data_IF_626493223468
#
_entry.id   IF_626493223468
#
_cell.length_a   1.000
_cell.length_b   1.000
_cell.length_c   1.000
_cell.angle_alpha   90.00
_cell.angle_beta   90.00
_cell.angle_gamma   90.00
#
_symmetry.space_group_name_H-M   'P 1'
#
loop_
_entity.id
_entity.type
_entity.pdbx_description
1 polymer ?
#
# COMPACT_ATOMS: atom_id res chain seq x y z
N UNK A 1 19.21 67.89 1.57
CA UNK A 1 18.86 66.57 0.75
C UNK A 1 18.72 65.48 2.13
N UNK A 2 17.37 65.12 1.92
CA UNK A 2 16.84 63.94 2.59
C UNK A 2 16.92 62.35 1.85
N UNK A 3 17.95 61.79 2.37
CA UNK A 3 17.88 60.45 2.00
C UNK A 3 16.92 59.78 2.03
N UNK A 4 15.97 59.08 1.05
CA UNK A 4 14.96 58.36 1.05
C UNK A 4 15.58 56.77 1.10
N UNK A 5 15.45 56.34 2.42
CA UNK A 5 15.86 54.10 2.40
C UNK A 5 15.01 53.98 2.00
N UNK A 6 14.93 53.31 0.73
CA UNK A 6 14.22 52.67 0.50
C UNK A 6 14.09 51.15 0.90
N UNK A 7 13.46 50.84 1.76
CA UNK A 7 12.88 49.04 2.27
C UNK A 7 12.84 48.26 1.06
N UNK A 8 13.40 47.42 0.81
CA UNK A 8 12.76 46.08 -0.04
C UNK A 8 12.40 45.47 0.88
N UNK A 9 10.66 45.27 0.61
CA UNK A 9 10.08 44.05 1.54
C UNK A 9 10.42 42.89 0.23
N UNK A 10 11.41 42.20 0.66
CA UNK A 10 11.57 40.87 0.18
C UNK A 10 10.39 39.81 0.62
N UNK A 11 9.45 39.46 0.49
CA UNK A 11 8.27 38.73 0.79
C UNK A 11 8.91 36.95 0.53
N UNK A 12 9.42 36.51 1.26
CA UNK A 12 9.71 35.24 0.83
C UNK A 12 8.19 34.86 1.34
N UNK A 13 7.98 34.30 -0.25
CA UNK A 13 7.16 33.37 -0.06
C UNK A 13 7.71 32.03 0.24
N UNK A 14 7.60 31.82 1.23
CA UNK A 14 7.55 30.18 1.84
C UNK A 14 6.88 29.17 1.34
N UNK A 15 6.94 29.03 -0.27
CA UNK A 15 6.26 27.83 -0.37
C UNK A 15 5.77 26.80 0.60
N UNK A 16 5.01 26.89 1.16
CA UNK A 16 4.27 25.55 2.04
C UNK A 16 5.23 24.40 1.79
N UNK A 17 6.32 23.66 1.82
CA UNK A 17 6.62 22.31 1.63
C UNK A 17 5.60 21.46 1.64
N UNK A 18 5.20 20.45 0.44
CA UNK A 18 4.10 19.65 0.81
C UNK A 18 3.28 20.03 0.24
N UNK A 19 2.49 19.88 -0.65
CA UNK A 19 1.22 19.27 -1.42
C UNK A 19 1.83 17.57 -1.75
N UNK A 20 1.94 17.08 -1.00
CA UNK A 20 2.22 15.27 -1.58
C UNK A 20 0.80 14.98 -2.80
N UNK A 21 2.39 14.83 -3.68
CA UNK A 21 1.34 15.24 -4.83
C UNK A 21 0.48 13.53 -5.01
N UNK A 22 -0.72 13.38 -4.58
CA UNK A 22 -2.26 12.29 -4.40
C UNK A 22 -2.86 13.06 -5.68
N UNK A 23 -2.51 12.60 -6.62
CA UNK A 23 -3.57 13.18 -7.79
C UNK A 23 -5.04 12.41 -8.07
N UNK A 24 -6.08 12.86 -7.77
CA UNK A 24 -7.66 12.06 -8.08
C UNK A 24 -7.43 12.00 -9.71
N UNK A 25 -8.21 10.34 -10.06
CA UNK A 25 -8.50 10.44 -11.17
C UNK A 25 -10.28 10.01 -10.95
N UNK A 26 -10.82 10.09 -12.14
CA UNK A 26 -12.51 10.18 -12.31
C UNK A 26 -12.15 9.38 -13.62
N UNK A 27 -12.89 8.31 -13.73
CA UNK A 27 -13.37 8.32 -15.22
C UNK A 27 -11.99 7.58 -15.99
N UNK A 28 -11.00 8.26 -15.87
CA UNK A 28 -9.75 7.70 -16.14
C UNK A 28 -9.27 6.28 -17.22
N UNK A 29 -10.01 5.05 -16.18
CA UNK A 29 -9.89 3.79 -16.70
C UNK A 29 -11.54 3.39 -17.22
N UNK A 30 -12.01 3.48 -18.35
CA UNK A 30 -13.40 2.58 -18.71
C UNK A 30 -13.82 1.75 -17.80
N UNK A 31 -14.77 1.60 -16.88
CA UNK A 31 -15.46 0.22 -16.25
C UNK A 31 -15.23 -0.14 -15.49
N UNK A 32 -13.58 0.04 -14.86
CA UNK A 32 -12.78 -0.13 -14.02
C UNK A 32 -13.30 1.42 -12.44
N UNK A 33 -12.08 1.73 -11.91
CA UNK A 33 -12.53 1.82 -10.22
C UNK A 33 -12.07 3.57 -10.81
N UNK A 34 -12.81 4.60 -9.82
CA UNK A 34 -11.60 5.67 -9.27
C UNK A 34 -10.98 5.63 -8.24
N UNK A 35 -9.66 6.16 -8.55
CA UNK A 35 -8.90 6.35 -7.37
C UNK A 35 -7.49 7.31 -7.41
N UNK A 36 -7.21 7.23 -5.96
CA UNK A 36 -6.08 8.33 -6.28
C UNK A 36 -4.52 7.53 -6.88
N UNK A 37 -3.90 8.76 -6.98
CA UNK A 37 -2.52 8.11 -7.33
C UNK A 37 -1.33 9.04 -7.05
N UNK A 38 -0.50 8.59 -6.51
CA UNK A 38 0.80 9.24 -5.64
C UNK A 38 2.21 8.59 -7.03
N UNK A 39 2.70 10.13 -6.37
CA UNK A 39 4.05 10.14 -7.96
C UNK A 39 4.78 10.48 -6.79
N UNK A 40 5.45 9.02 -6.13
CA UNK A 40 7.17 9.58 -5.45
C UNK A 40 8.07 11.08 -5.89
N UNK A 41 8.05 11.89 -4.99
CA UNK A 41 8.53 12.86 -5.09
C UNK A 41 10.53 13.00 -5.62
N UNK A 42 10.97 11.45 -5.14
CA UNK A 42 11.99 11.24 -5.63
C UNK A 42 12.06 11.05 -7.24
N UNK A 43 10.74 10.80 -7.80
CA UNK A 43 10.57 10.16 -8.25
C UNK A 43 11.71 10.13 -10.14
N UNK A 44 10.76 9.66 -11.23
CA UNK A 44 10.74 9.75 -12.72
C UNK A 44 11.29 11.48 -13.04
N UNK A 45 10.99 12.25 -12.47
CA UNK A 45 11.13 13.84 -13.11
C UNK A 45 12.65 14.17 -13.35
N UNK A 46 13.85 13.17 -12.20
CA UNK A 46 15.41 13.36 -12.05
C UNK A 46 15.45 12.69 -12.98
N UNK A 47 15.18 11.54 -12.96
CA UNK A 47 15.76 10.27 -14.38
C UNK A 47 15.03 9.62 -14.81
N UNK A 48 14.89 10.43 -16.14
CA UNK A 48 13.91 9.73 -17.04
C UNK A 48 14.30 8.58 -17.21
N UNK A 49 15.30 7.65 -16.97
CA UNK A 49 15.44 6.09 -16.75
C UNK A 49 14.91 5.24 -15.71
N UNK A 50 14.65 6.42 -14.66
CA UNK A 50 14.21 5.42 -13.18
C UNK A 50 12.76 4.68 -13.38
N UNK A 51 12.84 3.44 -13.73
CA UNK A 51 11.50 2.72 -12.70
C UNK A 51 10.79 2.90 -11.34
N UNK A 52 10.00 2.87 -11.21
CA UNK A 52 9.66 3.09 -9.77
C UNK A 52 8.48 1.54 -9.33
N UNK A 53 8.58 0.85 -8.45
CA UNK A 53 7.68 -0.06 -7.94
C UNK A 53 6.19 0.84 -7.67
N UNK A 54 5.24 0.02 -7.99
CA UNK A 54 3.59 0.43 -8.62
C UNK A 54 2.85 -0.80 -7.52
N UNK A 55 2.45 -0.29 -6.19
CA UNK A 55 1.79 -0.40 -4.77
C UNK A 55 0.42 -0.39 -4.72
N UNK A 56 -0.12 -1.35 -4.63
CA UNK A 56 -2.05 -1.27 -4.92
C UNK A 56 -2.66 -1.13 -3.56
N UNK A 57 -3.07 -0.55 -3.20
CA UNK A 57 -4.18 -0.73 -2.01
C UNK A 57 -5.50 -0.59 -1.96
N UNK A 58 -6.32 -1.74 -1.84
CA UNK A 58 -7.06 -2.08 -1.82
C UNK A 58 -7.85 -1.83 -0.28
N UNK A 59 -8.95 -1.47 -0.17
CA UNK A 59 -9.43 -0.97 1.02
C UNK A 59 -10.67 -1.64 1.47
N UNK A 60 -10.71 -1.66 2.95
CA UNK A 60 -11.89 -2.24 3.70
C UNK A 60 -12.95 -1.60 3.23
N UNK A 61 -14.21 -2.00 3.39
CA UNK A 61 -16.21 -1.96 3.34
C UNK A 61 -15.69 -0.36 4.01
N UNK A 62 -15.18 -0.07 5.05
CA UNK A 62 -15.48 1.05 5.75
C UNK A 62 -15.15 2.74 4.88
N UNK A 63 -14.54 2.25 3.61
CA UNK A 63 -14.06 3.25 2.90
C UNK A 63 -14.95 3.17 1.56
N UNK A 64 -16.06 1.63 1.19
CA UNK A 64 -16.65 1.49 0.25
C UNK A 64 -17.62 3.00 0.11
N UNK A 65 -17.89 3.81 -1.45
CA UNK A 65 -18.40 4.06 -1.91
C UNK A 65 -18.45 4.76 -3.21
N UNK A 66 -18.71 6.53 -3.09
CA UNK A 66 -18.71 7.09 -4.39
C UNK A 66 -18.18 8.47 -4.06
N UNK A 67 -17.37 8.32 -2.72
CA UNK A 67 -16.92 9.98 -2.66
C UNK A 67 -15.31 9.51 -1.73
N UNK A 68 -14.52 9.61 -3.46
CA UNK A 68 -13.07 9.17 -3.29
C UNK A 68 -12.28 9.16 -2.06
N UNK A 69 -12.86 10.69 -1.45
CA UNK A 69 -11.90 11.28 -0.22
C UNK A 69 -11.97 10.76 0.89
N UNK A 70 -12.85 9.42 1.20
CA UNK A 70 -13.15 8.39 1.94
C UNK A 70 -11.65 7.20 1.84
N UNK A 71 -10.88 7.34 0.96
CA UNK A 71 -10.08 6.39 0.83
C UNK A 71 -8.39 7.14 1.55
N UNK A 72 -8.80 8.25 1.51
CA UNK A 72 -7.22 8.82 2.45
C UNK A 72 -7.51 8.85 3.92
N UNK A 73 -8.46 8.33 4.29
CA UNK A 73 -9.10 7.95 5.74
C UNK A 73 -7.93 6.69 6.48
N UNK A 74 -7.53 5.72 5.97
CA UNK A 74 -6.35 5.12 6.23
C UNK A 74 -5.62 4.89 5.06
N UNK A 75 -4.83 3.76 5.29
CA UNK A 75 -3.79 2.93 4.10
C UNK A 75 -2.38 4.24 3.71
N UNK A 76 -1.96 3.66 3.10
CA UNK A 76 -0.72 4.68 2.24
C UNK A 76 -1.12 5.90 2.15
N UNK A 77 -2.51 6.56 1.64
CA UNK A 77 -2.38 7.76 1.35
C UNK A 77 -2.21 8.53 2.96
N UNK A 78 -2.63 8.11 4.08
CA UNK A 78 -2.94 8.25 4.95
C UNK A 78 -1.44 8.35 6.44
N UNK A 79 -0.47 7.08 5.42
CA UNK A 79 0.41 7.42 6.09
C UNK A 79 1.96 8.26 5.47
N UNK A 80 1.89 8.12 4.62
CA UNK A 80 2.38 9.33 3.46
C UNK A 80 1.89 10.89 4.34
N UNK A 81 0.70 11.14 4.32
CA UNK A 81 0.09 12.23 5.00
C UNK A 81 0.65 12.99 6.60
N UNK A 82 1.39 11.82 6.88
CA UNK A 82 1.70 11.79 8.08
C UNK A 82 2.96 12.03 8.47
N UNK A 83 3.78 11.90 7.13
CA UNK A 83 5.27 11.94 6.85
C UNK A 83 5.89 10.15 6.77
N UNK A 84 5.43 9.14 6.78
CA UNK A 84 5.86 8.10 6.14
C UNK A 84 6.44 8.35 4.76
N UNK A 85 7.53 8.28 4.10
CA UNK A 85 8.40 7.90 3.13
C UNK A 85 8.34 6.33 2.30
N UNK A 86 7.20 6.83 1.31
CA UNK A 86 7.01 5.32 0.46
C UNK A 86 7.57 5.50 -0.62
N UNK A 87 8.97 5.11 -1.23
CA UNK A 87 9.15 5.15 -2.50
C UNK A 87 8.74 4.05 -3.52
N UNK A 88 7.76 5.08 -4.06
CA UNK A 88 6.94 3.91 -5.01
C UNK A 88 5.50 4.47 -5.45
N UNK A 89 5.10 4.64 -6.47
CA UNK A 89 3.88 5.13 -7.10
C UNK A 89 3.09 4.11 -6.20
N UNK A 90 1.47 4.58 -5.49
CA UNK A 90 0.42 4.47 -5.05
C UNK A 90 -0.61 4.43 -5.57
N UNK A 91 -1.37 3.50 -5.69
CA UNK A 91 -2.84 3.51 -6.66
C UNK A 91 -3.82 2.88 -5.34
N UNK A 92 -4.47 4.29 -4.71
CA UNK A 92 -5.88 3.58 -4.19
C UNK A 92 -6.68 3.88 -4.84
N UNK A 93 -7.72 2.72 -5.73
CA UNK A 93 -8.85 2.81 -6.00
C UNK A 93 -9.96 2.99 -4.74
N UNK A 94 -11.37 3.22 -5.14
CA UNK A 94 -12.39 2.88 -4.73
C UNK A 94 -13.48 2.26 -5.14
N UNK A 95 -13.75 1.05 -4.36
CA UNK A 95 -14.94 0.25 -4.40
C UNK A 95 -16.17 0.76 -3.78
N UNK A 96 -17.27 0.48 -4.12
CA UNK A 96 -18.61 0.49 -3.93
C UNK A 96 -19.29 -1.24 -2.91
N UNK A 97 -18.77 -2.21 -4.17
CA UNK A 97 -19.00 -3.72 -3.59
C UNK A 97 -18.17 -4.97 -3.56
N UNK A 98 -17.09 -4.19 -3.42
CA UNK A 98 -15.72 -5.17 -3.67
C UNK A 98 -14.55 -5.38 -4.45
N UNK A 99 -13.88 -6.22 -5.06
CA UNK A 99 -12.55 -6.26 -5.66
C UNK A 99 -12.46 -7.18 -6.79
N UNK A 100 -12.87 -7.03 -8.25
CA UNK A 100 -12.79 -7.44 -9.34
C UNK A 100 -11.61 -7.62 -9.92
N UNK A 101 -10.33 -8.76 -9.80
CA UNK A 101 -9.35 -8.93 -10.08
C UNK A 101 -9.29 -8.12 -11.25
N UNK A 102 -10.08 -8.59 -12.44
CA UNK A 102 -9.72 -7.67 -13.78
C UNK A 102 -9.95 -6.23 -14.07
N UNK A 103 -10.46 -5.24 -13.01
CA UNK A 103 -10.66 -4.56 -12.98
C UNK A 103 -9.48 -3.78 -12.34
N UNK A 104 -8.95 -4.59 -11.23
CA UNK A 104 -7.54 -3.89 -10.63
C UNK A 104 -6.61 -3.66 -11.74
N UNK A 105 -6.52 -5.21 -12.86
CA UNK A 105 -5.41 -5.03 -13.53
C UNK A 105 -5.85 -4.07 -14.79
N UNK A 106 -6.92 -3.57 -14.93
CA UNK A 106 -6.77 -2.51 -15.73
C UNK A 106 -6.72 -1.04 -15.17
N UNK A 107 -6.69 -1.05 -14.05
CA UNK A 107 -5.27 0.23 -13.31
C UNK A 107 -4.57 -0.05 -13.76
N UNK A 108 -3.47 -0.92 -13.33
CA UNK A 108 -2.49 -1.15 -14.05
C UNK A 108 -1.75 -0.78 -14.78
N UNK A 109 -2.36 -1.93 -15.96
CA UNK A 109 -2.41 -1.29 -17.12
C UNK A 109 -2.40 -0.10 -17.58
N UNK A 110 -3.03 1.00 -16.97
CA UNK A 110 -3.19 2.42 -16.87
C UNK A 110 -1.62 3.00 -16.57
N UNK A 111 -1.54 2.44 -15.45
CA UNK A 111 -0.56 3.25 -14.65
C UNK A 111 0.94 3.02 -15.12
N UNK A 112 1.13 1.92 -16.19
CA UNK A 112 2.05 1.70 -16.77
C UNK A 112 2.13 2.15 -17.87
N UNK A 113 1.15 2.34 -18.78
CA UNK A 113 1.00 3.25 -19.90
C UNK A 113 1.02 5.20 -19.41
N UNK A 114 0.92 4.75 -18.37
CA UNK A 114 1.11 6.71 -18.02
C UNK A 114 2.70 7.12 -17.49
N UNK A 115 3.11 6.08 -16.91
CA UNK A 115 4.04 6.28 -15.86
C UNK A 115 5.24 5.44 -16.24
N UNK A 116 6.77 5.70 -15.73
CA UNK A 116 7.62 4.83 -15.31
C UNK A 116 7.61 3.37 -14.54
N UNK A 117 6.32 3.00 -14.48
CA UNK A 117 6.40 1.78 -13.73
C UNK A 117 7.33 1.01 -13.95
N UNK A 118 8.21 -0.17 -13.00
CA UNK A 118 8.34 -0.88 -13.03
C UNK A 118 7.67 -2.58 -13.02
N UNK A 119 7.87 -2.80 -13.68
CA UNK A 119 6.66 -3.90 -13.84
C UNK A 119 7.07 -5.14 -13.53
N UNK A 120 8.23 -5.02 -12.97
CA UNK A 120 8.70 -6.63 -12.62
C UNK A 120 7.89 -6.19 -10.92
N UNK A 121 7.86 -5.07 -10.39
CA UNK A 121 7.51 -4.77 -8.65
C UNK A 121 6.19 -4.27 -8.14
N UNK A 122 5.42 -4.65 -9.06
CA UNK A 122 4.49 -4.83 -8.95
C UNK A 122 3.79 -5.00 -7.49
N UNK A 123 3.32 -4.62 -6.53
CA UNK A 123 2.52 -5.34 -5.39
C UNK A 123 0.88 -4.77 -5.03
N UNK A 124 -0.12 -5.74 -4.45
CA UNK A 124 -0.95 -5.90 -4.08
C UNK A 124 -1.42 -5.84 -2.78
N UNK A 125 -1.82 -4.84 -1.75
CA UNK A 125 -1.96 -5.47 -0.09
C UNK A 125 -3.59 -4.22 0.31
N UNK A 126 -4.18 -5.23 1.02
CA UNK A 126 -5.13 -4.65 1.69
C UNK A 126 -5.90 -5.44 2.88
N UNK A 127 -6.80 -4.95 3.33
CA UNK A 127 -7.19 -5.50 4.38
C UNK A 127 -8.87 -5.65 4.52
N UNK A 128 -9.41 -6.74 5.21
CA UNK A 128 -11.06 -6.92 4.77
C UNK A 128 -11.50 -6.96 3.95
N UNK A 129 -12.33 -6.73 3.23
CA UNK A 129 -12.79 -6.58 1.93
C UNK A 129 -11.51 -6.56 0.84
N UNK A 130 -10.68 -5.43 1.44
CA UNK A 130 -9.29 -5.14 0.63
C UNK A 130 -8.40 -6.67 0.53
N UNK A 131 -8.53 -6.99 2.15
CA UNK A 131 -7.26 -8.42 2.11
C UNK A 131 -8.33 -9.78 0.93
N UNK A 132 -9.33 -9.51 0.83
CA UNK A 132 -10.03 -11.11 0.02
C UNK A 132 -10.05 -10.24 -1.67
N UNK A 133 -9.71 -8.92 -1.76
CA UNK A 133 -9.31 -8.31 -2.90
C UNK A 133 -7.81 -8.85 -3.63
N UNK A 134 -6.93 -8.68 -2.03
CA UNK A 134 -5.65 -8.66 -2.87
C UNK A 134 -5.33 -10.14 -3.16
N UNK A 135 -6.13 -11.20 -2.35
CA UNK A 135 -5.74 -12.92 -2.59
C UNK A 135 -6.23 -13.02 -3.36
N UNK A 136 -7.48 -12.31 -4.46
CA UNK A 136 -8.29 -12.58 -5.20
C UNK A 136 -7.20 -12.00 -6.96
N UNK A 137 -6.76 -10.74 -6.64
CA UNK A 137 -5.79 -10.56 -7.94
C UNK A 137 -4.32 -11.59 -7.85
N UNK A 138 -3.84 -11.55 -6.59
CA UNK A 138 -3.09 -12.88 -6.84
C UNK A 138 -2.76 -14.11 -6.70
N UNK A 139 -4.05 -14.62 -6.66
CA UNK A 139 -4.90 -16.14 -7.32
C UNK A 139 -4.56 -15.94 -9.12
N UNK A 140 -5.54 -14.93 -9.62
CA UNK A 140 -6.15 -14.90 -10.71
C UNK A 140 -4.35 -14.05 -11.99
N UNK A 141 -3.76 -13.01 -11.16
CA UNK A 141 -2.69 -13.14 -11.91
C UNK A 141 -1.05 -12.84 -11.03
N UNK A 142 -1.25 -14.25 -10.90
CA UNK A 142 0.54 -14.06 -10.08
C UNK A 142 1.78 -14.05 -10.31
N UNK A 143 1.72 -13.97 -12.21
CA UNK A 143 2.82 -13.65 -12.90
C UNK A 143 2.92 -12.44 -13.17
N UNK A 144 2.08 -10.91 -12.70
CA UNK A 144 2.34 -10.00 -12.60
C UNK A 144 2.04 -9.27 -11.51
N UNK A 145 2.05 -9.96 -10.32
CA UNK A 145 2.47 -9.56 -9.20
C UNK A 145 3.82 -9.94 -8.12
N UNK A 146 4.26 -8.87 -8.03
CA UNK A 146 5.34 -9.67 -7.36
C UNK A 146 5.73 -9.79 -5.94
N UNK A 147 4.59 -9.22 -5.18
CA UNK A 147 4.33 -10.32 -3.73
C UNK A 147 2.55 -9.46 -3.50
N UNK A 148 2.46 -10.11 -2.77
CA UNK A 148 0.94 -10.13 -1.84
C UNK A 148 1.15 -9.72 -0.74
N UNK A 149 0.54 -8.95 -0.01
CA UNK A 149 -0.06 -8.63 1.63
C UNK A 149 -1.50 -8.68 1.63
N UNK A 150 -1.93 -9.58 2.47
CA UNK A 150 -3.76 -9.40 3.10
C UNK A 150 -3.98 -9.79 4.42
N UNK A 151 -4.64 -9.04 4.84
CA UNK A 151 -4.61 -8.61 6.56
C UNK A 151 -6.33 -9.12 6.41
N UNK A 152 -6.72 -10.28 7.51
CA UNK A 152 -8.18 -10.01 7.48
C UNK A 152 -8.63 -10.45 6.59
N UNK A 153 -8.50 -11.26 5.77
CA UNK A 153 -8.77 -11.37 4.46
C UNK A 153 -9.27 -12.93 4.33
N UNK A 154 -9.72 -13.28 3.15
CA UNK A 154 -10.07 -14.56 2.70
C UNK A 154 -10.19 -14.55 0.96
N UNK A 155 -10.66 -15.80 0.44
CA UNK A 155 -11.07 -15.56 -1.30
C UNK A 155 -12.13 -15.63 -1.78
N UNK A 156 -12.56 -14.99 -2.37
CA UNK A 156 -14.11 -14.84 -3.38
C UNK A 156 -13.96 -15.80 -4.93
N UNK A 157 -12.21 -16.42 -5.30
CA UNK A 157 -12.40 -16.60 -6.58
C UNK A 157 -12.37 -18.17 -5.80
N UNK A 158 -12.65 -19.14 -6.88
CA UNK A 158 -12.29 -20.68 -6.80
C UNK A 158 -11.15 -21.16 -6.87
N UNK A 159 -10.72 -20.58 -8.19
CA UNK A 159 -8.89 -21.30 -8.25
C UNK A 159 -8.33 -20.65 -7.41
N UNK A 160 -7.49 -20.89 -6.54
CA UNK A 160 -6.30 -20.62 -6.16
C UNK A 160 -4.98 -21.08 -6.30
N UNK A 161 -4.74 -21.67 -7.34
CA UNK A 161 -3.97 -22.07 -7.54
C UNK A 161 -2.65 -20.77 -7.87
N UNK A 162 -3.15 -20.03 -8.51
CA UNK A 162 -1.68 -19.02 -9.02
C UNK A 162 -0.98 -18.16 -7.25
N UNK A 163 -1.91 -18.62 -6.37
CA UNK A 163 -1.21 -18.00 -5.01
C UNK A 163 0.43 -19.37 -4.73
N UNK A 164 0.21 -19.99 -5.91
CA UNK A 164 1.09 -21.06 -4.73
C UNK A 164 2.41 -20.23 -5.86
N UNK A 165 2.21 -19.86 -6.65
CA UNK A 165 3.38 -18.88 -7.73
C UNK A 165 4.03 -17.34 -7.09
N UNK A 166 3.70 -17.36 -6.30
CA UNK A 166 4.06 -15.68 -5.40
C UNK A 166 4.40 -15.50 -4.16
N UNK A 167 5.22 -14.78 -3.55
CA UNK A 167 5.12 -14.59 -2.27
C UNK A 167 3.92 -13.92 -1.92
N UNK A 168 3.04 -14.73 -0.74
CA UNK A 168 2.49 -14.17 0.04
C UNK A 168 2.50 -13.80 1.71
N UNK A 169 1.82 -12.44 1.79
CA UNK A 169 1.69 -12.52 3.53
C UNK A 169 0.09 -12.42 4.03
N UNK A 170 -0.34 -13.28 4.74
CA UNK A 170 -1.70 -13.22 5.32
C UNK A 170 -1.24 -13.28 6.61
N UNK A 171 -2.24 -12.05 7.31
CA UNK A 171 -2.33 -11.88 8.65
C UNK A 171 -3.73 -12.09 9.24
N UNK A 172 -4.03 -12.58 10.15
CA UNK A 172 -5.51 -12.26 10.76
C UNK A 172 -5.26 -12.16 12.44
N UNK A 173 -6.01 -11.30 12.76
CA UNK A 173 -6.53 -11.09 13.75
C UNK A 173 -7.51 -13.00 14.91
N UNK A 174 -6.64 -13.04 15.61
CA UNK A 174 -7.88 -14.60 16.27
C UNK A 174 -8.63 -13.97 16.67
N UNK A 175 -8.93 -12.76 17.24
CA UNK A 175 -10.41 -12.51 17.93
C UNK A 175 -11.07 -11.57 17.45
N UNK A 176 -10.86 -11.62 15.70
CA UNK A 176 -10.96 -11.09 15.12
C UNK A 176 -13.31 -11.54 14.65
N UNK A 177 -14.11 -10.11 14.88
CA UNK A 177 -15.45 -10.67 14.86
C UNK A 177 -16.28 -10.21 13.67
N UNK A 178 -15.37 -9.37 12.82
CA UNK A 178 -16.05 -9.12 11.52
C UNK A 178 -15.48 -9.96 10.14
N UNK A 179 -14.53 -10.52 10.57
CA UNK A 179 -14.18 -11.58 9.43
C UNK A 179 -13.68 -12.80 10.15
N UNK A 180 -14.13 -13.96 10.11
CA UNK A 180 -13.88 -15.13 10.93
C UNK A 180 -12.44 -15.25 10.63
N UNK A 181 -11.57 -15.84 11.32
CA UNK A 181 -10.18 -16.25 11.24
C UNK A 181 -10.17 -17.45 10.36
N UNK A 182 -11.15 -18.64 10.38
CA UNK A 182 -11.46 -19.35 9.10
C UNK A 182 -11.31 -18.59 7.84
N UNK A 183 -11.76 -17.51 7.68
CA UNK A 183 -11.21 -16.73 6.06
C UNK A 183 -10.27 -17.51 5.73
N UNK A 184 -9.24 -16.66 6.45
CA UNK A 184 -7.76 -16.89 6.30
C UNK A 184 -7.39 -18.15 6.03
N UNK A 185 -7.38 -19.04 7.50
CA UNK A 185 -7.10 -20.30 7.51
C UNK A 185 -7.76 -21.40 6.16
N UNK A 186 -8.77 -20.88 5.21
CA UNK A 186 -9.05 -21.41 4.15
C UNK A 186 -7.90 -21.86 3.09
N UNK A 187 -7.91 -20.52 2.90
CA UNK A 187 -6.27 -19.71 2.26
C UNK A 187 -5.27 -20.53 2.04
N UNK A 188 -4.84 -20.44 3.61
CA UNK A 188 -3.48 -21.22 3.92
C UNK A 188 -3.48 -22.50 3.87
N UNK A 189 -4.47 -23.29 4.02
CA UNK A 189 -4.78 -24.77 3.86
C UNK A 189 -4.60 -25.03 2.66
N UNK A 190 -5.24 -23.94 1.59
CA UNK A 190 -5.40 -24.65 0.21
C UNK A 190 -4.25 -24.39 -0.43
N UNK A 191 -2.95 -23.50 -0.27
CA UNK A 191 -2.05 -23.24 -0.30
C UNK A 191 -0.58 -24.26 -0.21
N UNK A 192 -0.85 -24.61 1.53
CA UNK A 192 -0.61 -25.38 2.02
C UNK A 192 -0.52 -26.91 1.25
N UNK A 193 -1.40 -27.38 0.80
CA UNK A 193 -1.61 -28.04 0.04
C UNK A 193 -1.30 -28.84 -1.50
N UNK A 194 -0.42 -27.27 -2.08
CA UNK A 194 0.19 -27.43 -3.11
C UNK A 194 1.61 -27.52 -2.79
N UNK A 195 1.79 -27.61 -1.31
CA UNK A 195 3.48 -27.68 -1.06
C UNK A 195 4.22 -26.93 -1.44
N UNK A 196 3.44 -25.62 -1.71
CA UNK A 196 4.17 -23.78 -1.84
C UNK A 196 4.96 -23.63 -0.48
N UNK A 197 6.24 -23.00 -0.58
CA UNK A 197 6.81 -22.29 0.46
C UNK A 197 6.89 -20.98 0.27
N UNK A 198 6.06 -20.16 -0.60
CA UNK A 198 5.67 -18.52 -0.86
C UNK A 198 4.80 -18.43 -0.01
N UNK A 199 4.38 -18.89 1.30
CA UNK A 199 3.25 -18.60 1.90
C UNK A 199 3.97 -17.99 3.20
N UNK A 200 3.61 -16.63 3.84
CA UNK A 200 3.61 -16.64 5.45
C UNK A 200 2.35 -16.26 5.91
N UNK A 201 2.10 -16.79 7.07
CA UNK A 201 0.92 -16.53 7.93
C UNK A 201 1.34 -16.58 9.52
N UNK A 202 0.64 -15.26 9.54
CA UNK A 202 0.52 -14.67 11.17
C UNK A 202 -0.72 -14.69 11.74
N UNK A 203 -0.87 -15.47 12.75
CA UNK A 203 -2.23 -15.40 13.19
C UNK A 203 -1.80 -14.46 14.85
N UNK A 204 -2.49 -13.02 14.54
CA UNK A 204 -2.11 -12.00 15.49
C UNK A 204 -2.97 -12.17 16.81
N UNK A 205 -2.23 -13.02 17.64
CA UNK A 205 -3.22 -13.67 19.00
C UNK A 205 -3.75 -12.32 19.67
N UNK A 206 -4.91 -12.57 20.02
CA UNK A 206 -6.15 -11.93 20.73
C UNK A 206 -6.37 -9.96 19.70
N UNK A 207 -5.68 -10.13 18.63
CA UNK A 207 -6.04 -8.60 17.79
C UNK A 207 -7.44 -9.07 17.53
N UNK A 208 -8.28 -7.71 17.61
CA UNK A 208 -9.52 -7.66 16.58
C UNK A 208 -9.30 -7.43 15.00
N UNK A 209 -10.28 -6.65 14.48
CA UNK A 209 -10.37 -6.93 13.11
C UNK A 209 -9.83 -5.07 12.62
N UNK A 210 -9.84 -4.29 13.54
CA UNK A 210 -9.16 -3.14 13.36
C UNK A 210 -7.95 -2.83 13.18
N UNK A 211 -7.38 -3.56 14.70
CA UNK A 211 -5.58 -3.14 14.69
C UNK A 211 -4.98 -3.63 13.36
N UNK A 212 -4.69 -4.68 12.33
CA UNK A 212 -4.32 -4.99 11.56
C UNK A 212 -4.28 -3.52 10.83
N UNK A 213 -5.00 -2.82 10.53
CA UNK A 213 -5.02 -1.58 9.73
C UNK A 213 -3.85 -0.89 9.95
N UNK A 214 -3.31 -0.87 11.07
CA UNK A 214 -1.60 -0.30 11.17
C UNK A 214 -0.08 -0.73 10.85
N UNK A 215 -0.39 -1.81 9.79
CA UNK A 215 0.46 -2.30 9.02
C UNK A 215 0.51 -1.28 7.71
N UNK A 216 -0.64 -0.28 7.23
CA UNK A 216 -0.22 0.40 6.51
C UNK A 216 0.84 1.37 7.02
N UNK A 217 1.23 1.72 8.17
CA UNK A 217 1.47 2.72 8.78
C UNK A 217 3.23 2.26 9.59
N UNK A 218 3.66 1.04 9.17
CA UNK A 218 4.78 0.56 9.31
C UNK A 218 5.88 0.54 8.14
N UNK A 219 6.78 1.05 8.36
CA UNK A 219 7.86 0.64 7.51
C UNK A 219 8.21 -0.61 6.88
N UNK A 220 8.24 -1.23 7.60
CA UNK A 220 8.75 -2.95 7.35
C UNK A 220 7.61 -3.63 6.57
N UNK A 221 6.06 -2.65 6.76
CA UNK A 221 5.29 -3.38 5.51
C UNK A 221 5.81 -3.27 4.15
N UNK A 222 6.25 -2.20 3.56
CA UNK A 222 6.82 -1.89 2.56
C UNK A 222 8.17 -2.04 1.93
N UNK A 223 8.90 -2.71 3.25
CA UNK A 223 10.09 -3.13 2.64
C UNK A 223 9.91 -4.21 2.50
N UNK A 224 9.27 -5.42 3.43
CA UNK A 224 8.98 -6.75 2.69
C UNK A 224 8.17 -7.24 1.59
N UNK A 225 7.01 -5.72 0.91
CA UNK A 225 6.92 -5.97 -0.22
C UNK A 225 7.83 -5.72 -1.43
N UNK A 226 8.56 -4.48 -0.84
CA UNK A 226 9.85 -4.12 -1.70
C UNK A 226 10.99 -4.81 -1.70
N UNK A 227 11.14 -5.95 -1.32
CA UNK A 227 12.26 -7.23 -1.01
C UNK A 227 11.92 -8.44 -1.94
N UNK A 228 10.80 -8.54 -2.93
CA UNK A 228 10.77 -9.45 -3.81
C UNK A 228 10.39 -8.23 -5.12
N UNK A 229 10.29 -9.44 -6.12
CA UNK A 229 10.04 -9.29 -7.59
C UNK A 229 9.70 -9.95 -8.38
N UNK A 230 9.33 -9.78 -9.76
CA UNK A 230 8.82 -11.60 -10.69
C UNK A 230 9.76 -11.89 -11.29
N UNK A 231 10.73 -11.28 -11.13
CA UNK A 231 12.48 -11.79 -11.60
C UNK A 231 13.20 -12.84 -10.51
N UNK A 232 13.14 -12.69 -9.28
CA UNK A 232 13.75 -13.52 -8.13
C UNK A 232 13.79 -15.04 -8.83
N UNK A 233 15.18 -15.61 -8.46
CA UNK A 233 15.37 -16.81 -8.87
C UNK A 233 13.63 -17.39 -8.25
N UNK A 234 13.54 -18.00 -8.48
CA UNK A 234 12.36 -19.10 -7.67
C UNK A 234 11.20 -18.46 -6.97
N UNK A 235 10.87 -17.30 -6.93
CA UNK A 235 9.72 -15.79 -6.34
C UNK A 235 10.03 -16.36 -4.55
N UNK A 236 11.22 -16.76 -4.33
CA UNK A 236 10.88 -17.19 -2.62
C UNK A 236 10.16 -15.93 -1.78
N UNK A 237 9.65 -16.33 -0.42
CA UNK A 237 9.05 -15.07 0.39
C UNK A 237 10.35 -15.15 1.27
N UNK A 238 10.25 -13.53 1.07
CA UNK A 238 11.61 -13.27 2.08
C UNK A 238 11.23 -13.25 3.79
N UNK A 239 11.55 -14.07 4.89
CA UNK A 239 10.72 -14.32 6.07
C UNK A 239 11.86 -13.76 6.80
N UNK A 240 12.78 -12.74 7.05
CA UNK A 240 13.41 -11.90 7.62
C UNK A 240 12.37 -11.09 8.46
N UNK A 241 11.35 -10.49 8.25
CA UNK A 241 10.48 -9.53 8.64
C UNK A 241 9.00 -10.43 9.64
N UNK A 242 8.61 -9.74 10.77
CA UNK A 242 7.90 -10.10 11.30
C UNK A 242 6.89 -9.02 11.68
N UNK A 243 5.70 -9.54 12.26
CA UNK A 243 4.67 -8.61 12.95
C UNK A 243 4.18 -9.13 13.88
N UNK A 244 4.12 -8.37 14.93
CA UNK A 244 3.36 -8.51 16.31
C UNK A 244 2.76 -7.95 16.98
N UNK A 245 1.70 -7.84 17.93
CA UNK A 245 0.86 -7.29 18.55
C UNK A 245 0.78 -6.01 18.91
N UNK A 246 2.65 -6.10 19.81
CA UNK A 246 2.87 -5.09 19.93
C UNK A 246 3.45 -4.13 19.00
N UNK A 247 4.14 -4.29 18.08
CA UNK A 247 3.93 -3.79 16.94
C UNK A 247 3.40 -2.76 16.30
N UNK A 248 1.93 -3.66 16.32
CA UNK A 248 0.91 -2.76 15.53
C UNK A 248 0.55 -1.60 16.66
N UNK A 249 0.45 -2.13 17.98
CA UNK A 249 0.24 -1.09 19.04
C UNK A 249 1.39 0.05 18.99
N UNK A 250 2.58 0.05 18.17
CA UNK A 250 3.27 1.25 18.15
C UNK A 250 3.52 1.62 16.80
N UNK A 251 2.77 0.98 16.01
CA UNK A 251 2.63 1.75 14.84
C UNK A 251 2.56 3.36 14.21
N UNK A 252 1.91 3.64 15.42
CA UNK A 252 1.57 5.54 15.12
C UNK A 252 2.61 6.12 15.98
N UNK A 253 2.94 5.34 16.89
CA UNK A 253 4.06 6.01 17.85
C UNK A 253 5.83 6.32 16.71
N UNK A 254 6.01 5.71 15.91
CA UNK A 254 7.02 5.81 15.06
C UNK A 254 6.93 7.33 14.20
N UNK A 255 5.53 7.35 13.57
CA UNK A 255 4.87 8.52 12.82
C UNK A 255 5.32 10.02 13.14
N UNK A 256 4.85 9.57 14.90
CA UNK A 256 5.23 10.77 15.67
C UNK A 256 6.76 11.44 15.90
N UNK A 257 7.31 10.71 15.92
CA UNK A 257 9.00 10.59 15.70
C UNK A 257 9.53 11.43 14.92
N UNK A 258 8.77 10.77 13.74
CA UNK A 258 9.48 11.25 12.27
C UNK A 258 9.28 12.71 11.82
N UNK A 259 7.74 13.20 12.74
CA UNK A 259 7.73 14.47 12.97
C UNK A 259 8.35 15.34 13.17
N UNK A 260 8.55 14.90 14.54
CA UNK A 260 9.29 15.69 15.68
C UNK A 260 11.03 15.78 15.31
N UNK A 261 11.40 15.03 14.10
CA UNK A 261 12.58 15.05 13.83
C UNK A 261 12.67 16.46 12.57
N UNK A 262 11.50 16.10 11.50
CA UNK A 262 11.92 17.35 11.05
C UNK A 262 12.07 18.41 11.36
N UNK A 263 10.73 18.71 12.18
CA UNK A 263 10.43 20.06 12.72
C UNK A 263 11.87 20.65 13.44
N UNK A 264 12.75 19.76 13.98
CA UNK A 264 14.31 19.96 14.99
C UNK A 264 15.31 19.97 13.39
N UNK A 265 15.50 19.42 12.41
CA UNK A 265 16.38 19.49 11.17
C UNK A 265 16.16 21.03 10.85
N UNK A 266 14.83 21.71 10.66
CA UNK A 266 14.51 23.02 10.37
C UNK A 266 14.72 23.92 11.11
N UNK A 267 15.11 23.81 12.78
CA UNK A 267 15.15 24.35 13.69
C UNK A 267 17.09 24.85 13.54
N UNK A 268 17.22 23.78 12.98
CA UNK A 268 19.03 23.79 13.33
C UNK A 268 19.62 24.52 11.83
N UNK A 269 18.84 24.80 10.78
CA UNK A 269 19.40 25.13 9.56
C UNK A 269 18.98 26.96 9.45
N UNK A 270 18.25 27.48 10.45
CA UNK A 270 17.91 28.72 10.73
C UNK A 270 19.20 29.68 11.72
#
# INVERSE_FOLDING_TARGET
MKRLVLWLLVVFCFASAEAQHFKAYRGAVPGSYNFWFHDPENGAHKDPKAHFPLLIFLHGRSLSGHNLDKVKRYGPISAVAKGLSIDSYIMAPQTSNGWAPDKVMQLVDWAIKNYSVDTTRIYVYGMSMGGYGTIDVCATYPDRIAAGMAACGGATVKNLEGLSKLPLWILHGTADRAVPFSASQKVVDAMEKTGTDRLIFTPLKGVDHGRPARLFYMTQTYDWLFSHSTKDPGREVCRDFKVTPEMLSKAYEDLRDLKSNSDKEDEYME
#
